data_IF_663332951950
#
_entry.id   IF_663332951950
#
_cell.length_a   1.000
_cell.length_b   1.000
_cell.length_c   1.000
_cell.angle_alpha   90.00
_cell.angle_beta   90.00
_cell.angle_gamma   90.00
#
_symmetry.space_group_name_H-M   'P 1'
#
loop_
_entity.id
_entity.type
_entity.pdbx_description
1 polymer ?
#
# COMPACT_ATOMS: atom_id res chain seq x y z
N UNK A 1 -44.12 6.52 26.84
CA UNK A 1 -43.96 6.14 25.20
C UNK A 1 -43.51 5.20 24.15
N UNK A 2 -44.30 4.89 23.56
CA UNK A 2 -44.48 3.44 23.14
C UNK A 2 -43.38 3.03 22.14
N UNK A 3 -42.06 2.17 22.86
CA UNK A 3 -40.95 1.54 22.30
C UNK A 3 -41.53 1.40 20.71
N UNK A 4 -41.52 2.08 19.67
CA UNK A 4 -41.45 1.39 18.40
C UNK A 4 -41.48 -0.43 18.31
N UNK A 5 -42.57 -1.17 18.42
CA UNK A 5 -42.29 -2.70 18.05
C UNK A 5 -42.26 -3.22 16.68
N UNK A 6 -40.61 -3.06 15.89
CA UNK A 6 -40.66 -3.59 14.62
C UNK A 6 -39.68 -4.96 14.58
N UNK A 7 -40.31 -5.75 13.47
CA UNK A 7 -39.58 -7.25 12.97
C UNK A 7 -38.83 -7.12 11.79
N UNK A 8 -38.03 -8.31 11.61
CA UNK A 8 -37.59 -8.62 10.00
C UNK A 8 -38.58 -8.92 9.88
N UNK A 9 -38.59 -9.09 8.10
CA UNK A 9 -39.40 -9.64 7.06
C UNK A 9 -38.42 -10.50 5.91
N UNK A 10 -37.43 -9.82 6.08
CA UNK A 10 -36.17 -9.81 5.21
C UNK A 10 -34.77 -9.69 5.76
N UNK A 11 -34.07 -10.64 5.81
CA UNK A 11 -32.89 -10.66 6.68
C UNK A 11 -32.21 -11.54 5.84
N UNK A 12 -30.86 -10.97 5.33
CA UNK A 12 -30.03 -11.82 4.15
C UNK A 12 -28.89 -11.46 4.37
N UNK A 13 -27.54 -11.96 4.16
CA UNK A 13 -26.24 -11.61 4.24
C UNK A 13 -25.83 -12.39 2.64
N UNK A 14 -24.81 -11.27 2.02
CA UNK A 14 -24.56 -11.43 0.75
C UNK A 14 -23.41 -10.90 0.32
N UNK A 15 -22.02 -11.48 -0.44
CA UNK A 15 -21.21 -10.90 -0.88
C UNK A 15 -21.39 -10.39 -2.17
N UNK A 16 -20.20 -9.97 -2.86
CA UNK A 16 -20.34 -8.62 -4.42
C UNK A 16 -19.89 -9.98 -5.50
N UNK A 17 -20.02 -11.33 -5.69
CA UNK A 17 -19.79 -12.07 -6.14
C UNK A 17 -21.07 -12.37 -6.96
N UNK A 18 -20.13 -12.76 -8.22
CA UNK A 18 -22.20 -13.19 -8.94
C UNK A 18 -23.17 -14.18 -8.54
N UNK A 19 -22.47 -15.11 -7.33
CA UNK A 19 -23.50 -16.12 -6.52
C UNK A 19 -23.74 -15.44 -5.42
N UNK A 20 -23.31 -14.14 -5.27
CA UNK A 20 -23.85 -13.32 -3.84
C UNK A 20 -23.65 -14.25 -2.73
N UNK A 21 -22.69 -15.41 -3.04
CA UNK A 21 -22.26 -16.67 -1.92
C UNK A 21 -21.23 -16.51 -1.25
N UNK A 22 -19.98 -16.61 -1.86
CA UNK A 22 -18.83 -17.29 -2.09
C UNK A 22 -17.86 -16.04 -2.53
N UNK A 23 -16.57 -15.31 -1.60
CA UNK A 23 -15.40 -14.66 -2.08
C UNK A 23 -14.67 -15.44 -1.49
N UNK A 24 -12.99 -14.68 -1.52
CA UNK A 24 -12.08 -15.15 -1.39
C UNK A 24 -11.33 -14.02 -0.81
N UNK A 25 -10.50 -14.24 0.15
CA UNK A 25 -9.62 -13.04 0.30
C UNK A 25 -8.01 -13.61 0.51
N UNK A 26 -6.82 -12.73 0.76
CA UNK A 26 -5.64 -13.68 1.54
C UNK A 26 -5.66 -13.47 2.73
N UNK A 27 -5.60 -14.58 3.53
CA UNK A 27 -5.36 -13.77 5.32
C UNK A 27 -3.89 -13.51 5.66
N UNK A 28 -4.04 -12.13 5.09
CA UNK A 28 -2.85 -10.90 5.66
C UNK A 28 -3.14 -9.91 6.63
N UNK A 29 -4.80 -10.16 7.15
CA UNK A 29 -5.41 -8.89 7.67
C UNK A 29 -5.90 -7.54 7.45
N UNK A 30 -5.03 -7.23 5.80
CA UNK A 30 -5.26 -6.23 5.27
C UNK A 30 -6.17 -5.96 3.98
N UNK A 31 -6.49 -7.31 3.45
CA UNK A 31 -7.35 -7.40 2.22
C UNK A 31 -8.54 -7.42 2.90
N UNK A 32 -9.56 -7.04 2.20
CA UNK A 32 -11.05 -6.86 2.91
C UNK A 32 -11.68 -7.21 1.87
N UNK A 33 -12.56 -8.33 2.02
CA UNK A 33 -13.80 -8.45 0.90
C UNK A 33 -15.67 -7.41 1.39
N UNK A 34 -16.13 -7.22 0.92
CA UNK A 34 -17.31 -6.82 1.02
C UNK A 34 -18.81 -8.05 1.79
N UNK A 35 -18.99 -7.55 3.12
CA UNK A 35 -20.44 -8.56 3.23
C UNK A 35 -21.35 -7.32 3.36
N UNK A 36 -22.51 -7.39 2.58
CA UNK A 36 -23.57 -6.91 2.49
C UNK A 36 -24.47 -7.15 3.30
N UNK A 37 -25.33 -7.04 3.58
CA UNK A 37 -26.77 -7.24 4.83
C UNK A 37 -27.97 -6.59 4.60
N UNK A 38 -28.94 -7.61 3.87
CA UNK A 38 -30.16 -6.62 3.66
C UNK A 38 -31.43 -7.08 4.34
N UNK A 39 -32.27 -6.00 4.78
CA UNK A 39 -32.91 -6.04 5.88
C UNK A 39 -34.21 -4.83 5.25
N UNK A 40 -35.49 -5.71 5.70
CA UNK A 40 -36.25 -5.16 5.65
C UNK A 40 -36.92 -5.02 6.81
N UNK A 41 -37.91 -4.65 7.19
CA UNK A 41 -38.68 -4.37 8.57
C UNK A 41 -40.11 -3.97 8.36
N UNK A 42 -40.71 -4.54 9.42
CA UNK A 42 -41.93 -4.18 9.39
C UNK A 42 -42.31 -3.75 11.13
N UNK A 43 -43.09 -2.52 10.98
CA UNK A 43 -43.63 -2.42 12.08
C UNK A 43 -45.30 -3.06 12.82
N UNK A 44 -45.41 -3.64 13.91
CA UNK A 44 -46.05 -4.11 14.72
C UNK A 44 -47.44 -3.60 15.01
N UNK A 45 -47.54 -1.72 15.52
CA UNK A 45 -48.11 -1.34 16.02
C UNK A 45 -48.56 -0.40 14.50
N UNK A 46 -48.34 -0.04 14.01
CA UNK A 46 -48.58 0.67 12.50
C UNK A 46 -48.93 -0.38 10.96
N UNK A 47 -48.83 -1.35 11.18
CA UNK A 47 -48.91 -2.27 10.48
C UNK A 47 -48.72 -2.01 9.18
N UNK A 48 -47.21 -1.26 8.90
CA UNK A 48 -46.07 -0.92 7.81
C UNK A 48 -44.61 -1.15 7.77
N UNK A 49 -44.32 -0.85 6.57
CA UNK A 49 -43.03 -0.83 6.30
C UNK A 49 -42.15 -0.07 7.92
N UNK A 50 -40.93 -0.81 8.55
CA UNK A 50 -40.80 0.26 9.21
C UNK A 50 -38.98 0.02 8.53
N UNK A 51 -38.42 1.73 8.11
CA UNK A 51 -37.32 2.24 8.04
C UNK A 51 -36.87 1.75 9.10
N UNK A 52 -35.57 0.90 9.51
CA UNK A 52 -34.55 1.16 10.98
C UNK A 52 -34.03 2.83 10.55
N UNK A 53 -33.63 3.16 11.95
CA UNK A 53 -32.51 4.01 11.70
C UNK A 53 -30.90 3.96 11.45
N UNK A 54 -30.48 4.82 11.48
CA UNK A 54 -28.79 4.51 11.29
C UNK A 54 -28.55 3.67 12.86
N UNK A 55 -28.87 4.13 13.97
CA UNK A 55 -28.40 3.83 15.00
C UNK A 55 -29.15 2.17 14.70
N UNK A 56 -29.87 1.88 14.71
CA UNK A 56 -30.56 0.50 14.80
C UNK A 56 -29.70 -0.31 13.75
N UNK A 57 -29.62 0.11 12.48
CA UNK A 57 -28.76 -0.69 11.76
C UNK A 57 -27.29 -0.68 12.23
N UNK A 58 -26.36 0.01 12.77
CA UNK A 58 -25.33 -0.37 13.61
C UNK A 58 -25.52 -1.10 14.48
N UNK A 59 -26.65 -1.64 14.98
CA UNK A 59 -26.40 -3.02 15.92
C UNK A 59 -26.60 -3.81 14.90
N UNK A 60 -26.56 -4.15 13.76
CA UNK A 60 -26.13 -5.57 13.00
C UNK A 60 -25.05 -5.55 13.12
N UNK A 61 -24.68 -7.17 14.10
CA UNK A 61 -23.30 -7.73 14.05
C UNK A 61 -22.94 -9.22 13.16
N UNK A 62 -21.48 -9.06 12.51
CA UNK A 62 -21.25 -10.08 11.73
C UNK A 62 -20.71 -11.24 12.62
N UNK A 63 -21.44 -12.34 12.75
CA UNK A 63 -21.14 -13.59 13.58
C UNK A 63 -20.65 -14.92 13.00
N UNK A 64 -20.44 -15.62 13.41
CA UNK A 64 -19.80 -16.94 13.04
C UNK A 64 -21.34 -17.61 12.68
N UNK A 65 -21.51 -18.03 11.82
CA UNK A 65 -23.11 -18.94 11.16
C UNK A 65 -23.12 -20.24 11.95
N UNK A 66 -22.18 -20.85 12.50
CA UNK A 66 -21.81 -22.38 13.18
C UNK A 66 -21.79 -22.03 14.59
N UNK A 67 -21.78 -20.94 15.05
CA UNK A 67 -21.84 -20.26 16.49
C UNK A 67 -22.26 -18.88 16.98
N UNK A 68 -23.69 -19.20 16.18
CA UNK A 68 -24.42 -18.05 16.42
C UNK A 68 -24.87 -17.09 17.59
N UNK A 69 -24.29 -17.15 18.93
CA UNK A 69 -23.94 -16.24 19.82
C UNK A 69 -22.87 -15.58 20.34
N UNK A 70 -21.94 -15.91 19.05
CA UNK A 70 -20.45 -15.55 18.82
C UNK A 70 -20.45 -14.44 18.07
N UNK A 71 -19.86 -13.16 18.17
CA UNK A 71 -19.23 -12.03 17.66
C UNK A 71 -18.21 -12.84 16.41
N UNK A 72 -18.48 -12.44 15.42
CA UNK A 72 -17.07 -12.80 14.37
C UNK A 72 -15.47 -12.92 15.42
N UNK A 73 -14.80 -13.40 15.19
CA UNK A 73 -13.52 -13.76 16.11
C UNK A 73 -12.06 -14.03 15.45
N UNK A 74 -11.32 -14.58 16.66
CA UNK A 74 -10.52 -15.30 16.24
C UNK A 74 -9.46 -15.40 14.80
N UNK A 75 -9.24 -13.72 14.75
CA UNK A 75 -8.33 -13.67 13.46
C UNK A 75 -9.27 -12.85 12.00
N UNK A 76 -10.43 -12.91 12.39
CA UNK A 76 -11.85 -12.62 11.52
C UNK A 76 -11.81 -11.14 12.20
N UNK A 77 -11.84 -10.13 11.44
CA UNK A 77 -12.25 -8.58 11.67
C UNK A 77 -13.34 -8.52 10.52
N UNK A 78 -13.86 -6.94 11.03
CA UNK A 78 -15.30 -6.69 10.29
C UNK A 78 -14.95 -5.23 10.67
N UNK A 79 -15.21 -4.11 9.51
CA UNK A 79 -15.73 -2.77 9.78
C UNK A 79 -16.61 -1.96 8.93
N UNK A 80 -17.09 -1.51 9.13
CA UNK A 80 -17.43 0.14 8.53
C UNK A 80 -16.67 0.76 7.13
N UNK A 81 -16.20 0.70 7.53
CA UNK A 81 -14.49 1.51 7.11
C UNK A 81 -14.62 0.57 5.90
N UNK A 82 -13.94 1.01 4.61
CA UNK A 82 -13.16 0.31 4.17
C UNK A 82 -11.40 0.76 3.90
N UNK A 83 -11.13 -0.03 3.75
CA UNK A 83 -9.63 0.58 3.18
C UNK A 83 -9.12 0.77 1.75
N UNK A 84 -8.80 2.09 1.39
CA UNK A 84 -8.79 2.47 -0.01
C UNK A 84 -6.83 2.02 -0.63
N UNK A 85 -6.10 1.41 0.31
CA UNK A 85 -4.91 1.18 -0.50
C UNK A 85 -4.55 0.27 -1.02
N UNK A 86 -5.83 -1.13 -0.76
CA UNK A 86 -5.90 -2.53 -1.34
C UNK A 86 -6.80 -2.89 -1.53
N UNK A 87 -7.16 -4.00 -2.43
CA UNK A 87 -7.95 -4.33 -3.55
C UNK A 87 -8.82 -4.83 -2.42
N UNK A 88 -10.61 -4.42 -2.75
CA UNK A 88 -11.18 -4.78 -2.14
C UNK A 88 -12.36 -5.99 -2.45
N UNK A 89 -11.41 -6.74 -3.27
CA UNK A 89 -12.30 -8.39 -4.03
C UNK A 89 -10.74 -9.09 -4.64
N UNK A 90 -10.78 -10.42 -4.48
CA UNK A 90 -10.36 -11.24 -5.28
C UNK A 90 -10.11 -11.32 -6.91
N UNK A 91 -11.03 -10.96 -7.44
CA UNK A 91 -11.23 -11.11 -8.73
C UNK A 91 -9.77 -10.52 -9.75
N UNK A 92 -8.97 -11.85 -9.73
CA UNK A 92 -7.92 -11.79 -10.77
C UNK A 92 -8.70 -12.01 -11.99
N UNK A 93 -9.50 -11.04 -12.97
CA UNK A 93 -10.28 -11.00 -14.28
C UNK A 93 -11.13 -9.96 -14.13
N UNK A 94 -10.96 -8.46 -14.45
CA UNK A 94 -11.55 -7.64 -14.83
C UNK A 94 -10.45 -6.29 -15.72
N UNK A 95 -10.51 -7.27 -16.41
CA UNK A 95 -9.39 -6.16 -17.83
C UNK A 95 -11.06 -5.76 -18.61
N UNK A 96 -11.96 -5.18 -17.74
CA UNK A 96 -13.26 -4.44 -18.24
C UNK A 96 -14.06 -4.29 -17.04
N UNK A 97 -14.11 -3.38 -16.18
CA UNK A 97 -14.96 -2.60 -15.90
C UNK A 97 -14.70 -1.19 -15.88
N UNK A 98 -14.22 -0.32 -16.88
CA UNK A 98 -14.80 1.19 -16.53
C UNK A 98 -15.46 1.08 -15.11
N UNK A 99 -14.75 1.88 -14.14
CA UNK A 99 -15.46 2.63 -13.45
C UNK A 99 -16.08 4.07 -13.76
N UNK A 100 -17.11 3.40 -14.57
CA UNK A 100 -17.95 4.90 -14.86
C UNK A 100 -18.77 5.01 -13.94
N UNK A 101 -19.02 5.95 -13.34
CA UNK A 101 -19.77 6.21 -12.00
C UNK A 101 -21.07 6.11 -12.78
N UNK A 102 -21.77 5.43 -12.47
CA UNK A 102 -23.53 4.97 -13.00
C UNK A 102 -24.47 4.96 -12.14
N UNK A 103 -25.25 6.23 -12.44
CA UNK A 103 -26.18 6.70 -11.38
C UNK A 103 -27.42 5.38 -11.97
N UNK A 104 -27.72 4.67 -10.43
CA UNK A 104 -28.98 3.51 -10.74
C UNK A 104 -29.93 4.73 -10.24
N UNK A 105 -30.59 5.45 -11.48
CA UNK A 105 -31.37 6.09 -11.73
C UNK A 105 -31.73 5.57 -13.53
N UNK A 106 -33.16 4.97 -13.59
CA UNK A 106 -33.51 4.85 -14.56
C UNK A 106 -33.07 3.77 -15.94
N UNK A 107 -33.72 2.24 -16.06
CA UNK A 107 -34.22 1.95 -16.77
C UNK A 107 -35.04 0.61 -16.57
N UNK A 108 -36.33 0.53 -16.08
CA UNK A 108 -37.45 -0.47 -16.12
C UNK A 108 -38.33 -0.74 -17.38
N UNK A 109 -38.02 -1.05 -18.29
CA UNK A 109 -38.16 -1.57 -18.98
C UNK A 109 -40.03 -1.75 -18.78
N UNK A 110 -41.03 -1.14 -19.52
CA UNK A 110 -41.84 -0.93 -19.22
C UNK A 110 -43.11 -2.75 -19.20
N UNK A 111 -43.27 -3.64 -18.23
CA UNK A 111 -43.86 -4.11 -17.78
C UNK A 111 -44.76 -4.24 -16.40
N UNK A 112 -46.21 -3.67 -16.32
CA UNK A 112 -46.67 -3.44 -15.08
C UNK A 112 -46.24 -4.00 -13.84
N UNK A 113 -45.90 -3.41 -13.09
CA UNK A 113 -46.23 -3.98 -11.39
C UNK A 113 -45.63 -2.44 -11.27
N UNK A 114 -46.35 -1.19 -10.12
CA UNK A 114 -45.28 -0.22 -9.80
C UNK A 114 -44.37 -1.07 -8.36
N UNK A 115 -43.70 -1.34 -8.61
CA UNK A 115 -42.79 -1.40 -6.72
C UNK A 115 -42.77 -0.42 -6.63
N UNK A 116 -43.57 0.16 -4.99
CA UNK A 116 -43.24 1.48 -4.66
C UNK A 116 -41.96 1.28 -3.61
N UNK A 117 -41.54 2.19 -3.35
CA UNK A 117 -39.97 2.28 -2.98
C UNK A 117 -39.77 1.80 -1.68
N UNK A 118 -41.15 1.09 -1.01
CA UNK A 118 -41.15 0.71 0.02
C UNK A 118 -40.94 -1.34 0.31
N UNK A 119 -40.66 -1.43 -0.86
CA UNK A 119 -40.68 -2.76 -1.10
C UNK A 119 -38.98 -2.93 -1.14
N UNK A 120 -37.87 -2.01 -1.15
CA UNK A 120 -36.44 -2.60 -1.34
C UNK A 120 -35.72 -2.31 -0.13
N UNK A 121 -35.47 -3.76 0.47
CA UNK A 121 -34.92 -3.76 1.69
C UNK A 121 -33.17 -3.01 2.21
N UNK A 122 -33.43 -2.15 3.37
CA UNK A 122 -32.02 -1.44 3.39
C UNK A 122 -30.96 -2.55 3.58
N UNK A 123 -30.26 -2.17 2.79
CA UNK A 123 -28.38 -2.61 3.10
C UNK A 123 -27.45 -2.14 3.64
N UNK A 124 -26.92 -2.57 4.87
CA UNK A 124 -25.45 -2.05 5.29
C UNK A 124 -24.68 -3.20 4.71
N UNK A 125 -23.42 -2.69 4.96
CA UNK A 125 -22.34 -3.03 4.17
C UNK A 125 -20.96 -3.08 5.18
N UNK A 126 -20.14 -4.20 5.73
CA UNK A 126 -19.12 -4.46 6.28
C UNK A 126 -17.80 -4.87 5.24
N UNK A 127 -16.45 -4.37 5.68
CA UNK A 127 -15.68 -5.02 4.76
C UNK A 127 -14.83 -6.00 5.89
N UNK A 128 -14.98 -7.17 5.36
CA UNK A 128 -14.34 -8.07 6.24
C UNK A 128 -12.94 -8.86 6.04
N UNK A 129 -12.34 -8.98 6.88
CA UNK A 129 -10.78 -9.53 6.73
C UNK A 129 -10.20 -10.67 7.17
N UNK A 130 -9.53 -11.17 7.37
CA UNK A 130 -8.68 -12.57 8.32
C UNK A 130 -7.33 -12.48 7.96
N UNK A 131 -6.56 -13.27 9.33
CA UNK A 131 -5.23 -13.52 9.39
C UNK A 131 -5.57 -15.47 9.46
N UNK A 132 -6.56 -16.03 9.23
CA UNK A 132 -6.38 -17.31 8.93
C UNK A 132 -7.00 -17.53 7.58
N UNK A 133 -5.95 -18.67 7.77
CA UNK A 133 -6.15 -19.82 5.92
C UNK A 133 -7.51 -20.79 6.47
N UNK A 134 -8.84 -20.59 6.51
CA UNK A 134 -9.68 -21.44 6.21
C UNK A 134 -10.70 -20.76 5.96
N UNK A 135 -11.84 -21.95 5.60
CA UNK A 135 -13.45 -21.55 5.07
C UNK A 135 -14.18 -20.70 6.36
N UNK A 136 -15.01 -19.72 6.10
CA UNK A 136 -15.57 -19.21 7.12
C UNK A 136 -17.20 -18.88 7.03
N UNK A 137 -18.19 -19.27 7.29
CA UNK A 137 -19.53 -19.34 6.79
C UNK A 137 -19.79 -18.07 7.82
N UNK A 138 -20.36 -17.04 7.25
CA UNK A 138 -20.30 -16.03 7.99
C UNK A 138 -22.11 -15.37 7.73
N UNK A 139 -22.98 -15.64 9.21
CA UNK A 139 -24.09 -14.72 9.33
C UNK A 139 -24.25 -13.22 9.86
N UNK A 140 -25.35 -12.79 9.88
CA UNK A 140 -25.58 -11.54 10.52
C UNK A 140 -26.70 -11.99 11.62
N UNK A 141 -26.46 -11.25 12.81
CA UNK A 141 -27.86 -10.86 13.87
C UNK A 141 -27.75 -9.34 14.21
N UNK A 142 -29.19 -9.24 14.88
CA UNK A 142 -29.87 -7.78 15.00
C UNK A 142 -29.99 -7.95 16.73
N UNK A 143 -30.31 -6.88 17.48
CA UNK A 143 -31.31 -6.83 18.28
C UNK A 143 -32.36 -5.89 18.35
N UNK A 144 -33.49 -6.78 18.86
CA UNK A 144 -35.02 -6.12 18.64
C UNK A 144 -34.94 -4.88 19.98
N UNK A 145 -36.17 -4.36 19.30
CA UNK A 145 -36.32 -3.55 20.83
C UNK A 145 -36.99 -4.00 21.32
N UNK A 146 -37.54 -5.37 21.76
CA UNK A 146 -37.93 -6.14 22.73
C UNK A 146 -37.04 -6.63 23.63
N UNK A 147 -35.75 -6.67 22.73
CA UNK A 147 -34.25 -7.37 23.49
C UNK A 147 -33.47 -8.59 22.72
N UNK A 148 -35.24 -9.57 22.37
CA UNK A 148 -34.82 -10.51 21.16
C UNK A 148 -33.57 -10.46 20.36
N UNK A 149 -32.72 -11.08 20.26
CA UNK A 149 -31.85 -11.54 19.30
C UNK A 149 -32.07 -12.18 17.82
N UNK A 150 -32.65 -11.64 16.47
CA UNK A 150 -32.67 -12.26 15.89
C UNK A 150 -31.39 -12.59 14.91
N UNK A 151 -31.28 -13.74 14.27
CA UNK A 151 -30.18 -14.12 13.29
C UNK A 151 -30.31 -14.36 11.93
N UNK A 152 -29.95 -14.70 11.16
CA UNK A 152 -29.60 -15.47 9.96
C UNK A 152 -29.14 -16.88 9.60
N UNK A 153 -29.15 -17.58 10.75
CA UNK A 153 -28.97 -18.96 11.09
C UNK A 153 -29.55 -19.57 11.23
N UNK A 154 -30.87 -19.24 11.57
CA UNK A 154 -32.45 -19.83 12.24
C UNK A 154 -32.99 -19.36 11.12
N UNK A 155 -34.70 -20.80 11.22
CA UNK A 155 -35.71 -20.57 10.04
C UNK A 155 -36.39 -19.04 11.03
N UNK A 156 -36.59 -18.00 9.73
CA UNK A 156 -36.85 -18.21 8.59
C UNK A 156 -36.05 -17.45 7.58
N UNK A 157 -34.46 -17.16 8.34
CA UNK A 157 -33.63 -15.87 7.84
C UNK A 157 -32.00 -16.99 7.09
N UNK A 158 -32.07 -18.15 7.53
CA UNK A 158 -31.04 -18.91 6.62
C UNK A 158 -30.30 -18.51 5.76
N UNK A 159 -29.53 -17.67 6.00
CA UNK A 159 -28.40 -16.80 4.86
C UNK A 159 -27.20 -16.87 5.41
N UNK A 160 -26.33 -17.16 4.65
CA UNK A 160 -24.72 -16.81 5.01
C UNK A 160 -23.96 -16.59 3.92
N UNK A 161 -23.14 -16.01 3.85
CA UNK A 161 -21.84 -16.22 3.01
C UNK A 161 -20.67 -17.15 3.56
N UNK A 162 -20.00 -17.68 2.56
CA UNK A 162 -18.71 -18.32 3.16
C UNK A 162 -17.18 -17.57 2.38
N UNK A 163 -16.71 -17.09 2.95
CA UNK A 163 -15.46 -16.27 2.71
C UNK A 163 -13.99 -17.39 3.13
N UNK A 164 -13.48 -17.17 1.78
CA UNK A 164 -12.18 -18.34 1.96
C UNK A 164 -10.91 -17.47 2.42
N UNK A 165 -10.31 -17.91 3.30
CA UNK A 165 -8.64 -17.32 3.33
C UNK A 165 -7.55 -17.99 3.12
N UNK A 166 -7.32 -17.90 2.15
CA UNK A 166 -6.16 -18.12 0.91
C UNK A 166 -4.68 -17.78 1.81
N UNK A 167 -4.08 -18.79 1.59
CA UNK A 167 -2.03 -18.07 2.62
C UNK A 167 -2.19 -16.95 1.72
N UNK A 168 -1.52 -16.30 2.52
CA UNK A 168 -0.87 -15.14 1.99
C UNK A 168 0.26 -15.32 0.56
N UNK A 169 0.69 -14.17 -0.19
CA UNK A 169 2.07 -14.20 -1.18
C UNK A 169 3.25 -14.06 -0.31
N UNK A 170 4.04 -14.38 -0.10
CA UNK A 170 5.03 -13.49 0.29
C UNK A 170 6.24 -13.68 -0.59
N UNK A 171 6.75 -12.44 -0.41
CA UNK A 171 7.34 -11.80 -1.89
C UNK A 171 8.85 -12.04 -0.82
N UNK A 172 9.82 -12.68 -1.81
CA UNK A 172 11.57 -13.29 -1.47
C UNK A 172 12.17 -12.44 -2.86
N UNK A 173 13.62 -12.67 -2.70
CA UNK A 173 14.06 -12.31 -3.41
C UNK A 173 13.94 -12.62 -4.99
N UNK A 174 12.92 -14.51 -5.16
CA UNK A 174 12.83 -15.44 -6.16
C UNK A 174 11.80 -14.98 -6.80
N UNK A 175 10.95 -13.84 -6.19
CA UNK A 175 9.82 -13.70 -6.79
C UNK A 175 9.23 -12.04 -7.14
N UNK A 176 10.56 -11.39 -7.18
CA UNK A 176 10.99 -10.03 -7.42
C UNK A 176 11.48 -9.67 -8.30
N UNK A 177 11.23 -8.48 -9.08
CA UNK A 177 12.14 -8.21 -10.31
C UNK A 177 13.01 -6.70 -9.42
N UNK A 178 14.21 -7.18 -10.02
CA UNK A 178 15.16 -5.36 -9.69
C UNK A 178 15.61 -5.38 -11.26
N UNK A 179 15.11 -4.19 -11.83
CA UNK A 179 15.35 -3.74 -12.69
C UNK A 179 16.41 -2.57 -13.10
N UNK A 180 17.72 -2.55 -13.58
CA UNK A 180 18.69 -1.27 -13.68
C UNK A 180 18.47 -1.18 -14.59
N UNK A 181 18.05 0.79 -14.94
CA UNK A 181 18.43 0.85 -16.18
C UNK A 181 19.15 2.30 -15.38
N UNK A 182 20.42 2.92 -16.48
CA UNK A 182 20.90 3.89 -16.85
C UNK A 182 20.36 5.34 -17.00
N UNK A 183 19.80 6.25 -15.96
CA UNK A 183 18.71 7.05 -16.07
C UNK A 183 19.39 8.48 -16.97
N UNK A 184 20.59 8.69 -16.66
CA UNK A 184 21.71 9.70 -17.27
C UNK A 184 23.11 9.49 -17.07
N UNK A 185 24.15 10.19 -17.49
CA UNK A 185 25.14 10.30 -17.65
C UNK A 185 26.16 11.78 -18.06
N UNK A 186 27.34 12.44 -17.48
CA UNK A 186 27.63 13.55 -18.39
C UNK A 186 28.69 13.73 -17.53
N UNK A 187 29.39 14.76 -17.69
CA UNK A 187 30.66 15.91 -16.77
C UNK A 187 29.89 16.50 -15.56
N UNK A 188 30.78 16.67 -14.51
CA UNK A 188 29.85 17.89 -13.46
C UNK A 188 31.87 18.57 -13.56
N UNK A 189 31.54 20.12 -13.22
CA UNK A 189 33.06 20.95 -13.36
C UNK A 189 33.49 21.13 -11.60
N UNK A 190 35.13 20.86 -12.00
CA UNK A 190 35.40 20.82 -10.34
C UNK A 190 36.44 22.16 -10.55
N UNK A 191 35.84 22.98 -10.02
CA UNK A 191 37.00 24.32 -9.57
C UNK A 191 38.01 24.22 -9.14
N UNK A 192 39.22 24.37 -8.78
CA UNK A 192 39.80 24.76 -7.95
C UNK A 192 40.10 26.66 -7.90
N UNK A 193 40.20 27.56 -6.48
CA UNK A 193 39.73 28.86 -6.45
C UNK A 193 40.94 29.37 -5.62
N UNK A 194 41.51 30.43 -5.86
CA UNK A 194 43.00 30.39 -4.73
C UNK A 194 41.95 31.29 -3.89
N UNK A 195 43.28 31.83 -2.84
CA UNK A 195 42.25 32.69 -1.28
C UNK A 195 41.93 33.80 -2.10
N UNK A 196 41.57 34.63 -2.87
CA UNK A 196 40.94 35.32 -3.84
C UNK A 196 39.68 35.47 -4.39
N UNK A 197 39.19 33.72 -4.39
CA UNK A 197 37.89 33.32 -4.61
C UNK A 197 38.12 33.30 -6.43
N UNK A 198 38.94 33.44 -6.75
CA UNK A 198 39.36 33.27 -8.41
C UNK A 198 39.41 31.72 -9.03
N UNK A 199 39.14 31.54 -10.02
CA UNK A 199 39.27 29.99 -10.37
C UNK A 199 40.62 30.12 -11.02
N UNK A 200 41.31 29.29 -10.31
CA UNK A 200 42.26 28.88 -10.93
C UNK A 200 42.43 28.23 -11.97
N UNK A 201 42.05 26.78 -11.69
CA UNK A 201 42.06 25.43 -12.55
C UNK A 201 40.54 25.19 -12.61
N UNK A 202 39.96 24.27 -13.84
CA UNK A 202 39.15 23.73 -13.56
C UNK A 202 39.35 22.30 -14.73
N UNK A 203 38.37 21.16 -13.92
CA UNK A 203 38.51 19.57 -14.47
C UNK A 203 37.04 19.38 -14.47
N UNK A 204 36.91 18.11 -15.20
CA UNK A 204 35.57 17.40 -15.73
C UNK A 204 35.76 16.07 -15.14
N UNK A 205 34.40 15.70 -13.77
CA UNK A 205 34.71 14.87 -13.18
C UNK A 205 33.19 14.07 -13.65
N UNK A 206 33.52 12.98 -14.66
CA UNK A 206 32.14 11.83 -15.14
C UNK A 206 31.54 11.79 -14.18
N UNK A 207 30.03 11.78 -14.59
CA UNK A 207 28.84 11.28 -13.24
C UNK A 207 27.82 10.26 -14.47
N UNK A 208 27.50 9.62 -13.49
CA UNK A 208 25.95 8.70 -14.38
C UNK A 208 25.22 8.30 -12.85
N UNK A 209 23.74 8.28 -13.61
CA UNK A 209 22.62 8.09 -12.69
C UNK A 209 22.16 6.46 -13.07
N UNK A 210 22.38 5.55 -12.36
CA UNK A 210 21.21 4.55 -12.17
C UNK A 210 20.03 4.40 -11.50
N UNK A 211 19.16 4.09 -12.09
CA UNK A 211 17.98 3.62 -11.48
C UNK A 211 17.70 2.00 -10.98
N UNK A 212 17.81 1.41 -10.02
CA UNK A 212 16.67 0.13 -9.57
C UNK A 212 15.57 0.11 -9.32
N UNK A 213 14.68 -0.40 -9.85
CA UNK A 213 13.15 -0.65 -9.86
C UNK A 213 12.99 -2.03 -9.56
N UNK A 214 12.42 -2.39 -8.38
CA UNK A 214 11.86 -3.35 -7.24
C UNK A 214 10.52 -3.70 -7.89
N UNK A 215 10.11 -4.22 -8.53
CA UNK A 215 8.47 -4.82 -8.69
C UNK A 215 8.48 -6.47 -8.66
N UNK A 216 6.98 -6.94 -8.81
CA UNK A 216 6.76 -8.50 -8.48
C UNK A 216 6.79 -8.69 -9.57
N UNK A 217 6.88 -10.31 -10.02
CA UNK A 217 6.19 -10.99 -10.87
C UNK A 217 4.83 -11.90 -10.89
N UNK A 218 4.38 -11.41 -9.97
CA UNK A 218 3.15 -12.31 -9.23
C UNK A 218 1.55 -10.94 -9.29
N UNK A 219 1.66 -10.30 -8.15
CA UNK A 219 1.26 -8.86 -8.12
C UNK A 219 1.83 -7.35 -8.27
N UNK A 220 1.23 -6.96 -9.24
CA UNK A 220 1.49 -5.29 -8.84
C UNK A 220 1.66 -4.38 -7.53
N UNK A 221 3.02 -4.21 -6.42
CA UNK A 221 3.35 -3.31 -5.42
C UNK A 221 2.34 -2.38 -6.02
N UNK A 222 1.91 -1.43 -4.58
CA UNK A 222 1.14 -0.54 -4.90
C UNK A 222 1.51 0.40 -3.49
N UNK A 223 2.35 0.06 -2.43
CA UNK A 223 2.65 0.44 -1.67
C UNK A 223 4.16 0.00 -0.91
N UNK A 224 5.09 0.86 -0.28
CA UNK A 224 6.43 0.42 0.06
C UNK A 224 6.86 0.99 1.89
N UNK A 225 6.92 0.31 2.88
CA UNK A 225 7.31 1.50 3.94
C UNK A 225 8.74 1.17 3.82
N UNK A 226 9.73 2.49 3.65
CA UNK A 226 11.01 2.47 3.82
C UNK A 226 11.76 2.86 4.65
N UNK A 227 12.65 2.15 5.67
CA UNK A 227 13.53 2.36 6.88
C UNK A 227 14.74 2.43 6.59
N UNK A 228 15.44 3.01 8.01
CA UNK A 228 16.95 2.96 8.31
C UNK A 228 17.47 3.64 6.88
N UNK A 229 17.18 5.06 6.41
CA UNK A 229 18.05 5.72 5.87
C UNK A 229 18.16 7.45 5.96
N UNK A 230 19.25 8.06 5.47
CA UNK A 230 19.30 9.26 6.24
C UNK A 230 18.13 10.14 5.86
N UNK A 231 16.91 11.21 6.64
CA UNK A 231 15.73 11.26 6.01
C UNK A 231 16.05 13.01 5.45
N UNK A 232 17.08 13.43 6.31
CA UNK A 232 17.63 14.86 6.00
C UNK A 232 18.82 15.20 5.13
N UNK A 233 19.51 14.20 4.57
CA UNK A 233 20.96 14.62 4.62
C UNK A 233 21.68 15.24 5.57
N UNK A 234 21.44 14.71 7.02
CA UNK A 234 22.03 15.47 8.15
C UNK A 234 22.16 14.68 9.29
N UNK A 235 21.39 13.69 9.31
CA UNK A 235 21.07 12.42 10.38
C UNK A 235 21.96 11.50 10.94
N UNK A 236 23.10 11.55 10.05
CA UNK A 236 23.96 10.53 10.37
C UNK A 236 25.45 11.15 10.48
N UNK A 237 25.77 12.38 10.17
CA UNK A 237 26.95 12.57 11.05
C UNK A 237 28.29 12.49 10.31
N UNK A 238 28.03 12.49 8.56
CA UNK A 238 29.48 12.65 7.80
C UNK A 238 29.36 13.88 7.11
N UNK A 239 28.13 13.98 6.63
CA UNK A 239 28.45 15.48 5.95
C UNK A 239 27.27 16.34 5.76
N UNK A 240 27.16 17.40 6.50
CA UNK A 240 25.97 18.27 6.02
C UNK A 240 25.15 18.75 4.89
N UNK A 241 24.88 17.88 3.83
CA UNK A 241 24.55 18.62 3.28
C UNK A 241 23.17 18.09 2.58
N UNK A 242 21.89 18.34 2.81
CA UNK A 242 20.33 18.37 2.35
C UNK A 242 20.20 17.51 1.09
N UNK A 243 21.27 17.57 0.15
CA UNK A 243 21.02 16.63 -0.99
C UNK A 243 21.40 15.36 -0.92
N UNK A 244 22.21 15.09 0.23
CA UNK A 244 21.98 13.63 0.78
C UNK A 244 20.84 13.13 1.53
N UNK A 245 19.90 13.94 1.27
CA UNK A 245 18.46 13.42 1.99
C UNK A 245 18.31 12.36 1.14
N UNK A 246 17.38 10.87 1.88
CA UNK A 246 17.37 9.65 1.19
C UNK A 246 18.11 8.66 1.15
N UNK A 247 19.48 9.35 0.82
CA UNK A 247 20.60 8.15 1.36
C UNK A 247 20.61 7.43 2.62
N UNK A 248 21.15 6.08 1.63
CA UNK A 248 21.44 4.94 2.80
C UNK A 248 23.01 4.29 2.49
N UNK A 249 23.52 4.69 1.85
CA UNK A 249 25.32 4.53 2.00
C UNK A 249 26.17 5.75 1.21
N UNK A 250 27.41 5.91 1.27
CA UNK A 250 28.29 6.36 0.89
C UNK A 250 29.41 5.97 0.64
N UNK A 251 29.66 5.95 -0.10
CA UNK A 251 31.16 4.93 -0.60
C UNK A 251 32.02 5.93 -1.09
N UNK A 252 33.26 5.78 -0.72
CA UNK A 252 34.32 6.59 -1.29
C UNK A 252 35.81 5.69 -1.46
N UNK A 253 36.22 5.64 -3.12
CA UNK A 253 38.04 5.30 -2.94
C UNK A 253 38.53 5.86 -3.65
N UNK A 254 39.60 6.40 -3.62
CA UNK A 254 40.31 6.66 -5.04
C UNK A 254 40.45 7.67 -6.12
N UNK A 255 39.37 8.72 -5.19
CA UNK A 255 38.61 9.86 -5.80
C UNK A 255 36.99 9.55 -6.53
N UNK A 256 36.98 8.45 -6.21
CA UNK A 256 35.16 7.45 -6.99
C UNK A 256 34.56 7.73 -5.54
N UNK A 257 33.22 8.63 -6.14
CA UNK A 257 32.43 8.82 -5.24
C UNK A 257 30.97 7.82 -5.38
N UNK A 258 30.40 7.11 -4.73
CA UNK A 258 28.94 6.37 -5.18
C UNK A 258 28.20 6.73 -4.56
N UNK A 259 26.71 7.80 -4.56
CA UNK A 259 25.84 7.47 -2.99
C UNK A 259 24.50 6.61 -3.57
N UNK A 260 24.05 5.60 -2.61
CA UNK A 260 22.85 5.00 -2.93
C UNK A 260 21.40 5.81 -1.82
N UNK A 261 20.42 6.24 -3.15
CA UNK A 261 19.41 6.76 -2.08
C UNK A 261 18.21 5.59 -2.29
N UNK A 262 17.15 5.86 -1.23
CA UNK A 262 15.83 5.19 -1.67
C UNK A 262 14.93 5.84 -1.82
N UNK A 263 13.86 5.98 -2.38
CA UNK A 263 12.92 7.13 -2.88
C UNK A 263 11.33 6.35 -2.49
N UNK A 264 10.75 6.96 -1.78
CA UNK A 264 9.50 6.77 -1.63
C UNK A 264 8.39 6.19 -2.85
N UNK A 265 7.17 5.23 -2.30
CA UNK A 265 6.90 4.72 -3.34
C UNK A 265 5.82 5.84 -3.91
N UNK A 266 5.86 6.60 -4.97
CA UNK A 266 5.44 7.85 -5.68
C UNK A 266 5.24 7.81 -7.09
N UNK A 267 4.67 9.09 -7.39
CA UNK A 267 4.64 9.45 -8.87
C UNK A 267 6.03 9.71 -8.97
N UNK A 268 6.31 9.67 -10.81
CA UNK A 268 7.53 10.88 -11.08
C UNK A 268 8.04 11.33 -10.51
N UNK A 269 9.40 11.66 -10.07
CA UNK A 269 9.79 13.52 -9.75
C UNK A 269 11.41 13.62 -10.11
N UNK A 270 11.29 14.90 -10.15
CA UNK A 270 13.35 14.69 -10.41
C UNK A 270 13.58 15.57 -8.75
N UNK A 271 14.48 15.47 -8.26
CA UNK A 271 14.79 15.72 -7.20
C UNK A 271 16.83 15.36 -7.50
N UNK A 272 16.74 17.06 -6.71
CA UNK A 272 18.18 17.58 -6.70
C UNK A 272 18.98 16.86 -5.17
N UNK A 273 19.81 15.64 -5.70
CA UNK A 273 20.68 14.58 -5.31
C UNK A 273 21.97 14.52 -5.38
N UNK A 274 22.87 14.45 -3.97
CA UNK A 274 24.20 14.01 -4.38
C UNK A 274 25.62 14.96 -2.98
N UNK A 275 26.26 15.67 -3.49
CA UNK A 275 26.97 16.06 -2.27
C UNK A 275 27.98 17.41 -2.98
N UNK A 276 27.75 18.41 -2.10
CA UNK A 276 29.04 19.48 -2.45
C UNK A 276 30.06 19.50 -1.10
N UNK A 277 31.18 19.97 -2.07
CA UNK A 277 32.19 19.97 -1.25
C UNK A 277 32.84 21.00 -1.28
N UNK A 278 33.84 21.33 -0.40
CA UNK A 278 34.72 22.49 -0.66
C UNK A 278 36.20 21.87 0.42
N UNK A 279 37.22 21.71 0.12
CA UNK A 279 38.53 21.63 0.52
C UNK A 279 39.70 21.56 0.14
N UNK A 280 40.76 22.03 0.97
CA UNK A 280 41.85 22.65 0.80
C UNK A 280 42.30 23.94 1.37
N UNK A 281 43.50 24.38 1.41
CA UNK A 281 44.76 25.50 1.63
C UNK A 281 45.58 25.69 1.36
N UNK A 282 45.72 26.82 0.59
CA UNK A 282 45.60 28.48 0.92
C UNK A 282 44.15 28.61 -0.53
N UNK A 283 44.41 26.92 -1.32
CA UNK A 283 43.83 27.10 -2.44
C UNK A 283 42.68 26.37 -2.34
N UNK A 284 41.41 26.70 -2.81
CA UNK A 284 40.14 25.71 -2.17
C UNK A 284 39.68 25.09 -3.26
N UNK A 285 39.44 24.03 -3.42
CA UNK A 285 38.42 22.82 -4.34
C UNK A 285 37.42 23.05 -4.06
N UNK A 286 36.17 23.13 -4.59
CA UNK A 286 35.29 23.25 -4.97
C UNK A 286 34.43 22.31 -5.82
N UNK A 287 33.60 20.91 -5.06
CA UNK A 287 33.06 20.08 -6.45
C UNK A 287 31.31 19.90 -6.08
N UNK A 288 31.11 20.34 -7.12
CA UNK A 288 29.30 19.84 -7.30
C UNK A 288 29.04 18.58 -7.99
N UNK A 289 29.33 17.76 -7.01
CA UNK A 289 28.72 16.20 -6.67
C UNK A 289 27.33 16.00 -6.34
N UNK A 290 26.47 17.08 -7.93
CA UNK A 290 25.07 16.86 -7.10
C UNK A 290 24.82 16.62 -8.23
N UNK A 291 23.34 16.53 -8.77
CA UNK A 291 22.62 16.71 -9.97
C UNK A 291 20.98 16.52 -9.56
N UNK A 292 20.53 17.44 -10.58
CA UNK A 292 18.79 17.50 -10.92
C UNK A 292 18.61 15.88 -11.45
N UNK A 293 18.00 14.18 -10.29
CA UNK A 293 18.24 13.13 -11.36
C UNK A 293 16.61 12.85 -11.30
N UNK A 294 16.33 12.23 -12.17
CA UNK A 294 14.77 11.76 -12.54
C UNK A 294 14.91 10.09 -11.32
N UNK A 295 13.66 10.33 -11.13
CA UNK A 295 13.15 9.11 -9.86
C UNK A 295 12.00 8.60 -9.68
N UNK A 296 11.28 7.50 -9.68
CA UNK A 296 9.94 6.99 -10.03
C UNK A 296 9.33 6.87 -11.06
N UNK A 297 10.38 6.46 -12.14
CA UNK A 297 10.01 6.91 -13.79
C UNK A 297 9.07 4.96 -13.79
N UNK A 298 9.00 4.34 -13.05
CA UNK A 298 8.25 3.35 -13.26
C UNK A 298 7.13 3.17 -12.29
N UNK A 299 6.02 2.62 -13.04
CA UNK A 299 4.99 2.59 -11.97
C UNK A 299 4.82 1.27 -11.18
N UNK A 300 4.28 1.14 -10.33
CA UNK A 300 4.27 -0.43 -9.56
C UNK A 300 5.30 -0.89 -9.22
N UNK A 301 6.69 0.06 -8.81
CA UNK A 301 8.12 -0.38 -8.49
C UNK A 301 8.57 0.91 -7.47
N UNK A 302 9.10 0.55 -6.38
CA UNK A 302 10.25 0.91 -5.37
C UNK A 302 11.42 1.16 -6.35
N UNK A 303 12.14 2.86 -6.38
CA UNK A 303 12.80 3.25 -6.71
C UNK A 303 14.03 3.70 -5.88
N UNK A 304 15.31 3.02 -6.36
CA UNK A 304 16.84 3.11 -5.43
C UNK A 304 17.50 3.81 -6.64
N UNK A 305 18.49 4.50 -6.34
CA UNK A 305 19.19 5.20 -7.23
C UNK A 305 20.36 5.39 -6.75
N UNK A 306 21.34 4.62 -7.55
CA UNK A 306 23.21 5.06 -7.44
C UNK A 306 23.71 6.11 -8.32
N UNK A 307 23.89 6.95 -7.81
CA UNK A 307 24.88 8.37 -8.00
C UNK A 307 26.11 7.85 -8.22
N UNK A 308 27.56 8.00 -8.89
CA UNK A 308 28.27 7.73 -9.77
C UNK A 308 29.27 9.49 -10.19
N UNK A 309 30.47 9.44 -9.44
CA UNK A 309 31.19 10.59 -9.93
C UNK A 309 32.63 9.90 -9.31
N UNK A 310 33.47 10.08 -10.67
CA UNK A 310 35.07 9.61 -10.89
C UNK A 310 36.09 11.41 -10.89
N UNK A 311 36.42 11.38 -9.57
CA UNK A 311 37.38 12.20 -9.93
C UNK A 311 38.94 11.56 -9.63
N UNK A 312 39.93 12.31 -10.01
CA UNK A 312 40.86 11.58 -10.17
C UNK A 312 41.82 12.34 -8.47
N UNK A 313 41.29 12.69 -7.83
CA UNK A 313 41.57 13.10 -5.94
C UNK A 313 40.65 12.22 -4.85
N UNK A 314 41.73 11.87 -3.64
CA UNK A 314 40.60 11.39 -2.91
C UNK A 314 40.33 12.74 -2.06
N UNK A 315 39.20 13.22 -2.20
CA UNK A 315 38.47 14.34 -1.48
C UNK A 315 37.46 14.40 -0.81
N UNK A 316 36.93 12.55 -0.92
CA UNK A 316 35.57 12.67 -0.90
C UNK A 316 35.12 12.50 0.94
N UNK A 317 36.65 11.97 1.54
CA UNK A 317 36.52 11.70 3.08
C UNK A 317 36.22 10.31 3.35
N UNK A 318 35.34 9.73 4.57
CA UNK A 318 35.43 8.78 5.18
C UNK A 318 34.03 8.00 4.70
N UNK A 319 33.93 6.62 4.61
CA UNK A 319 32.50 6.02 4.13
C UNK A 319 31.73 5.80 4.79
N UNK A 320 30.65 5.57 4.73
CA UNK A 320 29.01 5.53 5.53
C UNK A 320 28.16 4.89 5.05
N UNK A 321 27.54 3.98 5.77
CA UNK A 321 26.44 2.99 5.49
C UNK A 321 25.47 2.91 6.39
N UNK A 322 24.22 2.99 6.29
CA UNK A 322 23.15 2.25 6.97
C UNK A 322 23.27 0.67 6.40
N UNK A 323 23.43 -0.60 6.80
CA UNK A 323 23.96 -1.48 6.76
C UNK A 323 22.33 -2.29 6.63
N UNK A 324 21.45 -1.59 7.41
CA UNK A 324 19.98 -2.25 7.84
C UNK A 324 19.15 -1.33 7.19
N UNK A 325 19.33 -0.44 5.75
CA UNK A 325 18.38 -0.06 5.08
C UNK A 325 17.55 -0.75 4.34
N UNK A 326 16.25 -0.39 4.18
CA UNK A 326 15.34 -1.33 4.17
C UNK A 326 14.00 -1.15 3.96
N UNK A 327 13.27 -2.20 3.01
CA UNK A 327 12.21 -1.78 3.15
C UNK A 327 10.81 -2.86 2.97
N UNK A 328 9.66 -2.56 3.03
CA UNK A 328 8.31 -3.27 2.84
C UNK A 328 7.20 -3.13 1.81
N UNK A 329 7.02 -3.98 0.91
CA UNK A 329 6.77 -4.17 -0.25
C UNK A 329 5.34 -4.37 0.33
N UNK A 330 4.28 -3.89 -0.36
CA UNK A 330 2.68 -4.16 -0.23
C UNK A 330 2.32 -4.58 -2.09
N UNK A 331 1.35 -5.57 -2.04
CA UNK A 331 1.03 -5.88 -3.40
C UNK A 331 -0.58 -4.97 -2.95
N UNK A 332 -1.36 -5.20 -4.32
CA UNK A 332 -2.41 -4.74 -4.32
C UNK A 332 -3.78 -5.20 -3.53
N UNK A 333 -3.33 -6.59 -2.95
CA UNK A 333 -3.93 -7.35 -2.09
C UNK A 333 -3.60 -7.41 -0.33
N UNK A 334 -2.65 -6.12 -0.65
CA UNK A 334 -1.79 -6.42 1.00
C UNK A 334 -0.88 -7.31 1.61
N UNK A 335 -0.64 -7.82 0.81
CA UNK A 335 0.43 -9.38 0.83
C UNK A 335 1.75 -8.42 0.83
N UNK A 336 2.85 -9.02 1.16
CA UNK A 336 4.16 -8.64 1.78
C UNK A 336 5.40 -9.43 2.09
N UNK A 337 6.66 -8.88 1.44
CA UNK A 337 7.67 -8.85 1.51
C UNK A 337 9.04 -7.78 2.04
N UNK A 338 9.70 -8.32 3.02
CA UNK A 338 10.85 -7.75 3.75
C UNK A 338 11.55 -7.60 3.19
N UNK A 339 12.52 -6.75 2.52
CA UNK A 339 14.14 -6.74 1.89
C UNK A 339 15.12 -5.70 2.75
N UNK A 340 15.81 -6.06 2.61
CA UNK A 340 17.48 -4.88 2.50
C UNK A 340 18.31 -4.69 1.19
N UNK A 341 18.79 -3.06 1.06
CA UNK A 341 19.46 -2.91 0.44
C UNK A 341 20.86 -2.47 0.42
N UNK A 342 21.60 -3.28 -0.17
CA UNK A 342 23.16 -3.69 0.21
C UNK A 342 23.80 -3.08 -0.84
N UNK A 343 25.32 -3.67 -1.04
CA UNK A 343 25.86 -2.98 -1.78
C UNK A 343 26.56 -4.75 -2.83
N UNK A 344 27.57 -4.58 -3.88
CA UNK A 344 27.87 -5.51 -4.45
C UNK A 344 29.59 -5.18 -3.50
N UNK A 345 30.62 -6.23 -3.90
CA UNK A 345 31.67 -6.41 -3.26
C UNK A 345 32.79 -5.12 -3.66
N UNK A 346 32.44 -4.49 -4.90
CA UNK A 346 32.77 -3.56 -5.72
C UNK A 346 32.20 -2.07 -5.49
N UNK A 347 31.17 -2.19 -4.56
CA UNK A 347 30.82 -0.99 -4.35
C UNK A 347 29.87 0.02 -5.48
N UNK A 348 29.52 -0.68 -6.55
CA UNK A 348 29.14 0.01 -7.73
C UNK A 348 27.55 -0.10 -7.72
N UNK A 349 27.28 -1.76 -7.56
CA UNK A 349 26.17 -2.05 -7.67
C UNK A 349 24.94 -2.16 -6.36
N UNK A 350 23.88 -1.54 -6.78
CA UNK A 350 23.02 -1.70 -5.48
C UNK A 350 22.54 -3.46 -5.19
N UNK A 351 22.38 -4.05 -4.18
CA UNK A 351 22.42 -5.33 -4.59
C UNK A 351 20.72 -5.82 -3.07
N UNK A 352 19.90 -6.57 -3.28
CA UNK A 352 18.73 -6.59 -2.49
C UNK A 352 18.44 -8.20 -2.06
N UNK A 353 18.61 -8.32 -1.20
CA UNK A 353 18.30 -9.44 -0.41
C UNK A 353 16.80 -9.62 0.83
N UNK A 354 16.56 -10.32 1.10
CA UNK A 354 15.22 -10.45 2.03
C UNK A 354 15.60 -11.00 3.24
N UNK A 355 14.70 -10.45 4.27
CA UNK A 355 15.03 -11.10 5.60
C UNK A 355 15.03 -12.30 5.75
N UNK A 356 14.83 -13.54 4.84
CA UNK A 356 14.68 -14.85 6.15
C UNK A 356 16.53 -15.67 5.16
N UNK A 357 17.35 -14.49 4.93
CA UNK A 357 18.68 -15.00 4.74
C UNK A 357 19.36 -14.52 5.24
#
# INVERSE_FOLDING_TARGET
>A
MSSTQWKPLVFRVETTTPDARTDVLYANSRMQVPVIISIKAWDKSTQSVYKLSDSELNEIELIDYDAPTTKLADGWSYSANRNDVFANTATARLKSFNLLPSPLEASVDKSDTKATSDDIPQKKKYMVSTARVENKRIGARIKLPDGTMVTTTTSPFNFYVTLVGNPPVVYTTDNIRVARVTVDKGDRVVGVYNSSGTMISSSKMPWSQDNYYISSSVHDFVKADIYNYDTTGHEKGHHGDSRLANLFNYWSDSGKLRLSFIWGFATQSTKNAGLYRETGSPDTTKVEAFKDIKVNQKSSALCLTRMAFNYNRDIWGSNWSNGDCGFTVYDRYGNTGKFYASWSKDEDIITIRDSNL
#
